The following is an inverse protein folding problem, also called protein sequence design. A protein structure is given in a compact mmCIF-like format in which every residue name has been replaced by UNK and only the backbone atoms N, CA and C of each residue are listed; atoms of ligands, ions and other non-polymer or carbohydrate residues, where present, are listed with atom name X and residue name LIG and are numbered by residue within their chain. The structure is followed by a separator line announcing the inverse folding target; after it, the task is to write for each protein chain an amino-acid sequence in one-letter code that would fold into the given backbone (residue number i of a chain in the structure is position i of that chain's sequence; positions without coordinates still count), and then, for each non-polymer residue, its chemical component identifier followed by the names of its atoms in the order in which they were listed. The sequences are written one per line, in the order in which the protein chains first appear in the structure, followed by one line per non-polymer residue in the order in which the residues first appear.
data_IF_676706958388
#
_entry.id   IF_676706958388
#
_cell.length_a   1.000
_cell.length_b   1.000
_cell.length_c   1.000
_cell.angle_alpha   90.00
_cell.angle_beta   90.00
_cell.angle_gamma   90.00
#
_symmetry.space_group_name_H-M   'P 1'
#
loop_
_entity.id
_entity.type
_entity.pdbx_description
1 polymer ?
#
# COMPACT_ATOMS: atom_id res chain seq x y z
N UNK A 1 0.77 7.93 -5.34
CA UNK A 1 -0.51 7.80 -5.28
C UNK A 1 -1.20 6.89 -6.73
N UNK A 2 -0.21 7.15 -7.89
CA UNK A 2 -1.05 6.58 -9.40
C UNK A 2 -0.94 4.94 -9.17
N UNK A 3 -0.09 4.64 -8.90
CA UNK A 3 0.50 3.27 -8.61
C UNK A 3 0.10 2.60 -7.82
N UNK A 4 -0.26 3.11 -6.76
CA UNK A 4 -0.90 2.59 -5.39
C UNK A 4 -2.16 1.77 -6.03
N UNK A 5 -3.12 3.36 -6.18
CA UNK A 5 -4.66 2.86 -7.13
C UNK A 5 -4.68 1.61 -7.99
N UNK A 6 -3.60 2.15 -9.40
CA UNK A 6 -3.21 0.83 -10.17
C UNK A 6 -3.60 -0.75 -9.49
N UNK A 7 -2.56 -1.05 -8.19
CA UNK A 7 -2.53 -2.21 -7.66
C UNK A 7 -3.46 -2.74 -6.90
N UNK A 8 -4.04 -1.39 -6.05
CA UNK A 8 -5.37 -2.10 -5.56
C UNK A 8 -6.56 -2.68 -6.66
N UNK A 9 -6.60 -1.72 -7.42
CA UNK A 9 -7.44 -1.96 -8.38
C UNK A 9 -7.31 -3.35 -9.44
N UNK A 10 -5.79 -3.64 -9.68
CA UNK A 10 -5.92 -5.18 -10.22
C UNK A 10 -6.43 -6.22 -8.91
N UNK A 11 -6.06 -5.71 -7.79
CA UNK A 11 -6.18 -6.90 -7.12
C UNK A 11 -7.63 -7.13 -6.60
N UNK A 12 -8.12 -6.07 -6.89
CA UNK A 12 -9.70 -6.52 -6.93
C UNK A 12 -10.91 -7.26 -7.69
N UNK A 13 -9.86 -6.86 -9.41
CA UNK A 13 -10.24 -7.22 -10.01
C UNK A 13 -9.61 -8.83 -10.59
N UNK A 14 -9.05 -9.03 -9.91
CA UNK A 14 -7.92 -10.42 -10.14
C UNK A 14 -9.20 -11.36 -9.00
N UNK A 15 -9.20 -10.56 -7.96
CA UNK A 15 -10.02 -11.06 -6.52
C UNK A 15 -11.52 -11.69 -7.47
N UNK A 16 -11.88 -10.88 -7.95
CA UNK A 16 -13.47 -10.80 -8.84
C UNK A 16 -13.24 -12.19 -9.76
N UNK A 17 -12.36 -12.34 -10.48
CA UNK A 17 -12.17 -13.27 -11.92
C UNK A 17 -12.01 -14.80 -11.21
N UNK A 18 -11.35 -14.46 -10.27
CA UNK A 18 -11.04 -15.56 -9.43
C UNK A 18 -12.57 -16.30 -8.59
N UNK A 19 -12.64 -15.52 -8.03
CA UNK A 19 -14.31 -16.02 -7.34
C UNK A 19 -15.20 -16.21 -8.48
N UNK A 20 -15.37 -15.54 -9.48
CA UNK A 20 -16.35 -16.47 -10.29
C UNK A 20 -15.78 -17.63 -11.09
N UNK A 21 -14.61 -17.20 -11.07
CA UNK A 21 -14.30 -19.19 -11.77
C UNK A 21 -13.99 -19.96 -10.76
N UNK A 22 -13.80 -19.96 -9.82
CA UNK A 22 -14.21 -20.94 -8.26
C UNK A 22 -15.64 -21.08 -8.43
N UNK A 23 -16.70 -20.08 -7.81
CA UNK A 23 -17.92 -20.22 -7.91
C UNK A 23 -18.13 -19.76 -6.21
N UNK A 24 -17.47 -18.80 -5.66
CA UNK A 24 -17.00 -19.06 -4.38
C UNK A 24 -16.93 -17.54 -3.67
N UNK A 25 -17.24 -16.78 -2.99
CA UNK A 25 -16.26 -15.79 -3.20
C UNK A 25 -15.45 -15.59 -1.74
N UNK A 26 -14.35 -14.94 -1.50
CA UNK A 26 -13.33 -15.21 -0.88
C UNK A 26 -14.08 -14.06 0.60
N UNK A 27 -13.77 -14.39 1.70
CA UNK A 27 -14.36 -13.56 2.85
C UNK A 27 -13.45 -12.87 3.14
N UNK A 28 -12.43 -12.86 2.84
CA UNK A 28 -11.58 -11.51 2.68
C UNK A 28 -10.54 -11.27 1.60
N UNK A 29 -10.43 -9.89 0.90
CA UNK A 29 -9.64 -9.62 0.18
C UNK A 29 -8.22 -8.42 0.60
N UNK A 30 -7.35 -8.81 0.72
CA UNK A 30 -6.20 -8.07 1.09
C UNK A 30 -5.49 -7.26 -0.41
N UNK A 31 -5.78 -6.41 -0.27
CA UNK A 31 -5.11 -5.58 -1.24
C UNK A 31 -4.02 -4.46 -1.08
N UNK A 32 -3.13 -5.08 0.36
CA UNK A 32 -1.93 -4.63 0.54
C UNK A 32 -1.94 -3.41 0.73
N UNK A 33 -1.36 -3.03 0.24
CA UNK A 33 -0.30 -1.39 1.05
C UNK A 33 0.62 -0.70 0.08
N UNK A 34 1.65 -0.32 0.70
CA UNK A 34 2.87 0.37 -0.49
C UNK A 34 2.32 2.07 0.16
N UNK A 35 1.98 2.45 1.13
CA UNK A 35 2.01 4.04 1.07
C UNK A 35 3.59 3.94 1.96
N UNK A 36 3.83 5.12 0.83
CA UNK A 36 4.97 5.46 0.85
C UNK A 36 4.97 6.51 2.51
N UNK A 37 6.63 6.15 2.86
CA UNK A 37 6.72 7.35 3.88
C UNK A 37 8.03 8.38 3.59
N UNK A 38 7.69 9.95 3.69
CA UNK A 38 8.43 10.91 3.51
C UNK A 38 9.62 11.06 4.38
N UNK A 39 11.14 10.18 4.29
CA UNK A 39 11.96 9.88 4.96
C UNK A 39 12.84 10.61 4.88
N UNK A 40 13.20 12.13 3.57
CA UNK A 40 14.20 13.08 3.62
C UNK A 40 13.31 14.14 2.83
N UNK A 41 14.55 15.40 3.15
CA UNK A 41 13.76 16.42 3.31
C UNK A 41 13.94 16.28 1.41
N UNK A 42 12.61 17.02 1.05
CA UNK A 42 12.06 17.02 -0.72
C UNK A 42 11.72 15.79 -0.66
N UNK A 43 10.65 14.76 0.13
CA UNK A 43 10.61 13.71 -0.02
C UNK A 43 8.75 14.49 -0.34
N UNK A 44 7.66 13.72 -1.44
CA UNK A 44 6.36 14.06 -1.03
C UNK A 44 5.59 13.41 -0.73
N UNK A 45 4.69 13.69 0.48
CA UNK A 45 3.76 12.90 0.97
C UNK A 45 3.09 12.12 0.47
N UNK A 46 2.41 10.96 0.66
CA UNK A 46 1.41 10.46 -0.41
C UNK A 46 -0.10 11.14 -0.17
N UNK A 47 -0.52 11.26 -0.95
CA UNK A 47 -1.60 12.39 -1.14
C UNK A 47 -2.69 10.56 -0.55
N UNK A 48 -3.10 10.25 0.74
CA UNK A 48 -3.96 9.64 1.15
C UNK A 48 -5.73 10.09 1.05
N UNK A 49 -5.93 11.25 0.56
CA UNK A 49 -7.38 11.53 0.49
C UNK A 49 -7.08 11.08 -1.13
N UNK A 50 -6.58 11.12 -1.88
CA UNK A 50 -6.61 10.67 -3.57
C UNK A 50 -6.53 9.30 -3.78
N UNK A 51 -5.43 8.83 -2.66
CA UNK A 51 -5.67 7.45 -2.19
C UNK A 51 -7.04 6.77 -2.03
N UNK A 52 -7.72 7.11 -1.34
CA UNK A 52 -8.63 7.25 -0.43
C UNK A 52 -10.35 7.07 -1.52
N UNK A 53 -10.20 7.85 -2.13
CA UNK A 53 -10.87 8.56 -3.77
C UNK A 53 -11.12 7.24 -4.40
N UNK A 54 -9.82 6.90 -5.15
CA UNK A 54 -9.78 5.63 -5.89
C UNK A 54 -10.03 4.50 -5.24
N UNK A 55 -9.57 4.20 -4.62
CA UNK A 55 -10.06 2.91 -3.97
C UNK A 55 -11.60 2.79 -3.36
N UNK A 56 -12.14 3.92 -2.94
CA UNK A 56 -13.61 3.81 -2.82
C UNK A 56 -14.63 3.76 -4.23
N UNK A 57 -13.92 4.25 -5.30
CA UNK A 57 -14.29 4.22 -7.19
C UNK A 57 -13.89 3.19 -7.36
N UNK A 58 -13.00 1.88 -7.00
CA UNK A 58 -12.53 0.74 -7.42
C UNK A 58 -13.51 -0.23 -6.74
N UNK A 59 -14.05 0.17 -5.23
CA UNK A 59 -14.94 -1.01 -4.57
C UNK A 59 -15.99 -1.09 -5.03
N UNK A 60 -16.75 0.54 -5.11
CA UNK A 60 -18.12 0.85 -5.73
C UNK A 60 -17.87 -0.12 -7.03
N UNK A 61 -17.50 -0.37 -7.93
CA UNK A 61 -16.98 -0.92 -9.67
C UNK A 61 -16.66 -2.59 -9.11
N UNK A 62 -16.89 -3.13 -8.18
CA UNK A 62 -15.97 -4.52 -8.17
C UNK A 62 -17.43 -5.43 -8.51
N UNK A 63 -16.75 -6.43 -8.67
CA UNK A 63 -17.73 -7.75 -9.28
C UNK A 63 -18.56 -8.16 -8.00
N UNK A 64 -19.78 -8.07 -8.73
CA UNK A 64 -20.81 -8.98 -7.75
C UNK A 64 -20.60 -10.09 -6.48
N UNK A 65 -19.91 -10.83 -7.35
CA UNK A 65 -19.28 -12.01 -6.49
C UNK A 65 -18.38 -11.43 -5.12
N UNK A 66 -17.85 -10.31 -4.86
CA UNK A 66 -17.06 -9.80 -4.08
C UNK A 66 -18.31 -9.04 -3.17
N UNK A 67 -19.46 -9.19 -3.13
CA UNK A 67 -20.26 -8.49 -2.64
C UNK A 67 -20.36 -8.53 -1.14
N UNK A 68 -19.94 -9.74 -0.82
CA UNK A 68 -19.98 -10.18 0.77
C UNK A 68 -18.58 -10.34 1.17
N UNK A 69 -17.71 -9.95 0.41
CA UNK A 69 -16.51 -10.35 0.62
C UNK A 69 -15.95 -8.81 1.50
N UNK A 70 -14.70 -9.12 2.81
CA UNK A 70 -14.40 -7.74 3.22
C UNK A 70 -13.05 -7.31 2.82
N UNK A 71 -12.34 -6.24 2.98
CA UNK A 71 -11.20 -5.38 2.26
C UNK A 71 -10.52 -5.32 3.09
N UNK A 72 -9.10 -5.48 3.41
CA UNK A 72 -7.97 -5.37 4.11
C UNK A 72 -6.78 -4.28 3.69
N UNK A 73 -6.15 -3.38 3.86
CA UNK A 73 -5.01 -3.14 3.76
C UNK A 73 -3.75 -3.22 4.65
N UNK A 74 -2.84 -3.54 4.33
CA UNK A 74 -1.52 -3.56 5.35
C UNK A 74 -0.92 -2.09 5.34
N UNK A 75 -1.24 -1.33 6.18
CA UNK A 75 -0.28 0.20 6.34
C UNK A 75 0.91 0.20 6.20
N UNK A 76 1.33 -1.08 7.42
CA UNK A 76 2.88 -1.18 7.15
C UNK A 76 3.84 0.42 7.94
N UNK A 77 4.96 0.56 7.27
CA UNK A 77 5.71 1.57 8.04
C UNK A 77 4.87 2.65 7.64
N UNK A 78 3.75 3.41 7.15
CA UNK A 78 3.49 4.18 6.75
C UNK A 78 2.25 4.56 8.16
N UNK A 79 1.66 3.86 9.12
CA UNK A 79 0.96 3.57 10.27
C UNK A 79 2.01 4.16 11.30
N UNK A 80 3.20 3.61 11.45
CA UNK A 80 4.24 3.52 12.76
C UNK A 80 5.50 4.60 12.12
N UNK A 81 5.46 4.84 11.16
CA UNK A 81 6.86 5.93 11.14
C UNK A 81 7.17 6.69 11.47
N UNK A 82 6.37 7.73 12.25
CA UNK A 82 6.55 8.78 12.94
C UNK A 82 6.33 8.28 14.31
N UNK A 83 6.12 7.14 14.98
CA UNK A 83 6.14 6.44 16.59
C UNK A 83 6.96 6.41 16.81
N UNK A 84 8.44 6.28 16.81
CA UNK A 84 9.63 6.36 17.05
C UNK A 84 10.69 7.39 16.59
N UNK A 85 11.50 6.63 17.36
CA UNK A 85 13.09 6.90 16.97
C UNK A 85 14.25 6.21 17.13
N UNK A 86 15.01 5.97 15.96
CA UNK A 86 16.35 4.86 15.87
C UNK A 86 17.98 5.68 16.70
N UNK A 87 18.36 5.73 17.61
CA UNK A 87 19.50 6.52 18.00
C UNK A 87 20.37 5.53 17.67
N UNK A 88 21.64 6.08 16.68
CA UNK A 88 22.94 5.01 16.68
C UNK A 88 24.30 6.12 16.95
N UNK A 89 25.76 5.40 18.05
CA UNK A 89 26.29 6.13 17.53
C UNK A 89 27.38 6.11 16.46
N UNK A 90 27.90 7.18 15.47
CA UNK A 90 28.51 6.27 14.61
C UNK A 90 30.05 5.83 15.34
N UNK A 91 30.53 4.47 14.92
CA UNK A 91 31.51 4.21 15.73
C UNK A 91 32.70 3.86 14.21
N UNK A 92 32.80 4.35 13.26
CA UNK A 92 33.66 4.03 12.29
C UNK A 92 32.86 5.21 10.60
N UNK A 93 33.69 5.61 10.18
CA UNK A 93 33.33 6.07 8.58
C UNK A 93 34.52 5.77 7.75
N UNK A 94 33.62 5.04 6.46
CA UNK A 94 34.80 4.96 5.41
C UNK A 94 33.79 5.74 3.69
N UNK A 95 34.79 6.29 3.20
CA UNK A 95 34.61 6.77 1.84
C UNK A 95 34.71 5.65 0.70
N UNK A 96 33.54 5.30 0.10
CA UNK A 96 34.06 3.99 -1.25
C UNK A 96 32.97 4.72 -2.36
N UNK A 97 33.74 4.57 -3.22
CA UNK A 97 33.11 4.95 -4.70
C UNK A 97 33.04 6.76 -4.80
N UNK A 98 33.44 7.56 -3.73
CA UNK A 98 32.85 8.85 -3.17
C UNK A 98 32.01 9.13 -2.63
N UNK A 99 31.49 8.27 -1.73
CA UNK A 99 30.35 8.10 -0.95
C UNK A 99 31.08 7.88 0.61
N UNK A 100 30.45 8.56 1.31
CA UNK A 100 30.74 8.29 2.88
C UNK A 100 29.50 7.61 3.45
N UNK A 101 30.02 6.36 4.51
CA UNK A 101 29.32 5.19 4.81
C UNK A 101 29.68 5.68 6.18
#
# INVERSE_FOLDING_TARGET
AHSIAETQAATVALAGALADAIGAAPPLVNIGGGLGVAYFPGDIPVDIGAVGAALADTLAARADSLADSHFAMELGRWFVAEAGVYLCRIVDRKVSHGETY
#
